data_IF_283055573441
#
_entry.id   IF_283055573441
#
_cell.length_a   1.000
_cell.length_b   1.000
_cell.length_c   1.000
_cell.angle_alpha   90.00
_cell.angle_beta   90.00
_cell.angle_gamma   90.00
#
_symmetry.space_group_name_H-M   'P 1'
#
loop_
_entity.id
_entity.type
_entity.pdbx_description
1 polymer ?
#
# COMPACT_ATOMS: atom_id res chain seq x y z
N UNK A 1 -20.66 9.01 4.62
CA UNK A 1 -19.46 9.52 5.08
C UNK A 1 -18.88 10.27 3.43
N UNK A 2 -18.66 11.85 3.77
CA UNK A 2 -17.96 12.49 2.30
C UNK A 2 -16.31 11.30 1.72
N UNK A 3 -15.99 11.28 0.42
CA UNK A 3 -15.03 10.51 -0.12
C UNK A 3 -13.37 11.70 0.65
N UNK A 4 -13.63 12.87 1.41
CA UNK A 4 -13.06 13.83 1.58
C UNK A 4 -12.84 13.25 3.18
N UNK A 5 -13.63 13.12 4.21
CA UNK A 5 -13.88 12.37 5.59
C UNK A 5 -13.02 11.17 5.97
N UNK A 6 -13.35 10.43 4.88
CA UNK A 6 -13.11 8.96 5.09
C UNK A 6 -11.58 9.22 4.64
N UNK A 7 -10.80 9.54 3.96
CA UNK A 7 -9.68 9.72 3.77
C UNK A 7 -8.80 10.91 5.00
N UNK A 8 -9.19 11.51 5.22
CA UNK A 8 -9.25 12.09 6.32
C UNK A 8 -8.57 11.15 7.66
N UNK A 9 -9.67 10.30 7.92
CA UNK A 9 -9.70 9.21 9.00
C UNK A 9 -8.71 8.41 8.69
N UNK A 10 -8.09 7.94 7.38
CA UNK A 10 -7.14 7.12 7.54
C UNK A 10 -6.00 8.13 7.87
N UNK A 11 -5.64 8.78 7.32
CA UNK A 11 -4.53 9.80 6.98
C UNK A 11 -4.31 10.20 9.24
N UNK A 12 -5.70 10.44 9.59
CA UNK A 12 -5.53 10.58 11.32
C UNK A 12 -4.90 9.09 12.11
N UNK A 13 -5.28 7.87 11.28
CA UNK A 13 -5.09 6.73 12.18
C UNK A 13 -4.25 5.33 11.44
N UNK A 14 -2.81 6.06 10.42
CA UNK A 14 -2.02 5.76 9.90
C UNK A 14 -1.11 4.78 10.41
N UNK A 15 -1.27 3.62 10.54
CA UNK A 15 -0.49 2.31 11.23
C UNK A 15 0.87 2.57 11.21
N UNK A 16 2.17 2.85 12.35
CA UNK A 16 3.84 2.89 12.39
C UNK A 16 4.18 2.17 11.11
N UNK A 17 3.64 1.15 10.72
CA UNK A 17 4.15 0.22 9.92
C UNK A 17 4.56 0.50 8.25
N UNK A 18 3.23 1.78 8.17
CA UNK A 18 3.40 2.36 6.97
C UNK A 18 4.11 3.38 6.59
N UNK A 19 4.90 4.39 8.10
CA UNK A 19 6.29 4.56 7.87
C UNK A 19 7.46 4.12 6.84
N UNK A 20 7.67 2.56 7.74
CA UNK A 20 8.67 1.86 7.42
C UNK A 20 8.42 1.29 6.03
N UNK A 21 6.79 1.58 5.64
CA UNK A 21 6.93 0.91 4.31
C UNK A 21 7.31 2.15 3.25
N UNK A 22 7.50 3.47 3.81
CA UNK A 22 7.34 4.61 3.03
C UNK A 22 6.36 5.54 2.31
N UNK A 23 5.44 5.40 3.21
CA UNK A 23 4.25 5.85 2.22
C UNK A 23 3.91 7.03 2.11
N UNK A 24 3.17 7.72 1.12
CA UNK A 24 2.93 9.00 0.38
C UNK A 24 1.68 9.40 0.78
N UNK A 25 0.61 9.33 -0.05
CA UNK A 25 -0.82 9.77 0.03
C UNK A 25 -1.64 8.25 -0.47
N UNK A 26 -2.68 8.57 0.47
CA UNK A 26 -3.57 7.60 -0.28
C UNK A 26 -5.28 8.48 -0.65
N UNK A 27 -5.75 7.49 -1.70
CA UNK A 27 -6.75 8.35 -2.35
C UNK A 27 -7.67 7.12 -2.60
N UNK A 28 -9.39 7.22 -2.98
CA UNK A 28 -10.37 6.14 -3.15
C UNK A 28 -11.26 7.44 -4.08
N UNK A 29 -11.65 6.19 -5.00
CA UNK A 29 -11.92 6.69 -5.99
C UNK A 29 -14.13 5.39 -5.95
N UNK A 30 -14.25 6.11 -5.46
CA UNK A 30 -15.84 5.53 -5.27
C UNK A 30 -16.75 5.20 -6.29
N UNK A 31 -16.41 5.62 -7.60
CA UNK A 31 -17.03 5.20 -8.64
C UNK A 31 -16.45 4.10 -9.29
N UNK A 32 -14.71 3.97 -9.24
CA UNK A 32 -14.12 2.53 -9.67
C UNK A 32 -13.79 1.91 -8.20
N UNK A 33 -14.27 2.25 -6.98
CA UNK A 33 -13.78 1.37 -6.00
C UNK A 33 -13.06 0.58 -5.71
N UNK A 34 -11.79 1.76 -5.61
CA UNK A 34 -10.43 1.66 -5.77
C UNK A 34 -9.70 2.55 -4.91
N UNK A 35 -9.01 2.14 -4.35
CA UNK A 35 -8.05 2.48 -3.31
C UNK A 35 -6.77 2.61 -4.34
N UNK A 36 -5.87 4.25 -3.63
CA UNK A 36 -4.17 3.64 -4.56
C UNK A 36 -3.33 4.35 -3.55
N UNK A 37 -2.67 4.30 -3.17
CA UNK A 37 -1.40 4.53 -2.16
C UNK A 37 -0.36 4.49 -2.97
N UNK A 38 0.31 5.59 -2.53
CA UNK A 38 1.26 6.00 -3.28
C UNK A 38 2.97 5.53 -2.16
N UNK A 39 3.77 5.17 -2.26
CA UNK A 39 5.35 5.26 -1.58
C UNK A 39 5.93 5.24 -2.30
N UNK A 40 7.26 5.81 -1.35
CA UNK A 40 8.31 6.09 -1.68
C UNK A 40 9.68 4.90 -1.51
N UNK A 41 9.88 3.87 -2.16
CA UNK A 41 11.20 2.92 -2.24
C UNK A 41 12.35 3.88 -1.36
N UNK A 42 13.21 3.68 -0.55
CA UNK A 42 14.40 4.26 -0.48
C UNK A 42 15.57 2.83 -0.13
N UNK A 43 16.78 3.58 -0.12
CA UNK A 43 17.99 2.10 -0.51
C UNK A 43 17.38 1.28 1.07
N UNK A 44 17.00 1.85 2.33
CA UNK A 44 16.54 1.24 3.10
C UNK A 44 15.53 0.12 3.12
N UNK A 45 14.68 0.12 1.55
CA UNK A 45 13.77 -0.96 1.77
C UNK A 45 14.64 -2.10 1.02
N UNK A 46 15.63 -2.02 0.05
CA UNK A 46 15.89 -2.69 -0.27
C UNK A 46 17.42 -3.72 -0.26
N UNK A 47 17.07 -4.95 -1.08
CA UNK A 47 18.40 -5.85 -1.00
C UNK A 47 19.36 -5.48 -2.03
N UNK A 48 20.43 -6.52 -1.92
CA UNK A 48 21.47 -6.23 -2.98
C UNK A 48 21.81 -5.25 -3.55
N UNK A 49 22.08 -4.24 -2.46
CA UNK A 49 22.60 -3.05 -2.19
C UNK A 49 23.88 -2.37 -2.78
N UNK A 50 25.26 -2.97 -2.30
CA UNK A 50 26.47 -2.73 -3.06
C UNK A 50 26.52 -3.03 -4.21
N UNK A 51 27.44 -1.60 -5.18
CA UNK A 51 27.54 -2.12 -6.39
C UNK A 51 26.28 -2.41 -7.79
N UNK A 52 25.01 -1.97 -6.91
CA UNK A 52 23.93 -2.02 -7.71
C UNK A 52 23.88 -0.68 -8.35
N UNK A 53 23.22 -0.98 -9.96
CA UNK A 53 23.09 0.41 -10.73
C UNK A 53 22.28 1.19 -10.31
N UNK A 54 21.40 1.03 -9.57
CA UNK A 54 19.92 1.52 -9.27
C UNK A 54 19.96 1.51 -7.65
N UNK A 55 20.74 1.00 -6.79
CA UNK A 55 20.89 1.79 -5.49
C UNK A 55 20.14 0.55 -5.25
N UNK A 56 20.01 -0.43 -5.46
CA UNK A 56 18.99 -2.39 -5.20
C UNK A 56 18.33 -2.16 -4.86
N UNK A 57 17.55 -3.85 -5.14
CA UNK A 57 15.89 -4.31 -5.35
C UNK A 57 15.41 -4.17 -4.11
N UNK A 58 14.41 -3.99 -4.08
CA UNK A 58 12.96 -3.44 -3.22
C UNK A 58 12.42 -5.24 -2.60
N UNK A 59 12.71 -5.30 -1.31
CA UNK A 59 12.16 -6.85 -0.57
C UNK A 59 11.38 -6.84 -1.08
N UNK A 60 11.19 -8.24 -1.44
CA UNK A 60 9.70 -8.93 -1.56
C UNK A 60 8.77 -8.43 -0.79
N UNK A 61 9.23 -8.80 0.71
CA UNK A 61 7.95 -8.16 1.66
C UNK A 61 7.62 -6.86 1.86
N UNK A 62 8.77 -6.06 1.60
CA UNK A 62 8.24 -4.35 1.83
C UNK A 62 7.00 -3.88 0.27
N UNK A 63 7.08 -4.98 -1.02
CA UNK A 63 6.31 -4.69 -1.99
C UNK A 63 4.84 -5.81 -1.30
N UNK A 64 4.79 -6.63 -1.19
CA UNK A 64 3.73 -7.70 -0.40
C UNK A 64 2.82 -6.39 1.04
N UNK A 65 3.86 -5.91 1.42
CA UNK A 65 3.30 -5.20 2.57
C UNK A 65 2.54 -3.84 1.99
N UNK A 66 3.16 -3.01 0.73
CA UNK A 66 2.34 -2.40 0.10
C UNK A 66 0.92 -2.81 -0.49
N UNK A 67 1.10 -4.08 -1.02
CA UNK A 67 -0.60 -4.45 -1.39
C UNK A 67 -1.32 -5.47 -0.25
N UNK A 68 -1.00 -5.44 0.90
CA UNK A 68 -1.40 -5.92 1.82
C UNK A 68 -1.90 -4.25 2.44
N UNK A 69 -1.95 -3.48 2.61
CA UNK A 69 -2.04 -2.13 3.05
C UNK A 69 -3.33 -1.60 2.09
N UNK A 70 -2.89 -1.77 0.75
CA UNK A 70 -3.77 -1.28 -0.15
C UNK A 70 -5.25 -1.89 -0.36
N UNK A 71 -5.20 -3.13 -0.05
CA UNK A 71 -6.19 -4.35 0.21
C UNK A 71 -7.08 -4.13 1.65
N UNK A 72 -6.00 -3.89 2.59
CA UNK A 72 -6.86 -3.83 3.75
C UNK A 72 -7.21 -2.03 3.92
N UNK A 73 -7.13 -1.31 3.37
CA UNK A 73 -7.21 0.42 2.99
C UNK A 73 -8.85 -0.01 2.26
N UNK A 74 -8.99 -0.67 1.11
CA UNK A 74 -9.93 -0.97 0.22
C UNK A 74 -11.20 -1.59 1.31
N UNK A 75 -11.06 -2.53 1.88
CA UNK A 75 -11.93 -3.00 3.24
C UNK A 75 -12.46 -2.27 3.91
N UNK A 76 -11.65 -1.16 4.64
CA UNK A 76 -12.35 -0.25 5.40
C UNK A 76 -13.06 0.68 5.43
N UNK A 77 -12.77 1.65 3.87
CA UNK A 77 -13.19 2.33 3.32
C UNK A 77 -14.38 2.05 2.19
N UNK A 78 -14.41 0.30 1.84
CA UNK A 78 -15.77 -0.21 0.91
C UNK A 78 -16.88 -0.46 2.27
N UNK A 79 -16.53 -0.33 3.82
CA UNK A 79 -17.29 -0.66 4.74
C UNK A 79 -17.15 0.79 5.53
N UNK A 80 -17.20 1.73 5.43
CA UNK A 80 -17.19 3.01 5.71
C UNK A 80 -16.55 2.79 6.84
N UNK A 81 -15.28 2.58 7.36
CA UNK A 81 -15.31 2.16 9.09
C UNK A 81 -15.79 1.41 9.88
N UNK A 82 -17.18 0.94 9.58
CA UNK A 82 -17.63 -0.78 10.13
C UNK A 82 -16.89 -1.94 10.44
N UNK A 83 -16.29 -2.11 9.38
CA UNK A 83 -15.59 -3.41 9.23
C UNK A 83 -14.03 -2.82 9.55
N UNK A 84 -13.40 -3.63 9.86
CA UNK A 84 -11.94 -3.96 10.04
C UNK A 84 -11.80 -5.23 9.42
N UNK A 85 -10.85 -5.45 8.70
CA UNK A 85 -10.43 -6.75 8.52
C UNK A 85 -9.19 -7.32 8.73
N UNK A 86 -8.99 -8.75 8.94
CA UNK A 86 -7.57 -8.98 9.13
C UNK A 86 -7.19 -10.33 8.26
N UNK A 87 -5.97 -10.04 7.32
CA UNK A 87 -5.54 -10.39 6.08
C UNK A 87 -5.03 -11.88 7.05
N UNK A 88 -5.82 -13.20 6.02
CA UNK A 88 -5.72 -14.40 6.30
C UNK A 88 -4.96 -15.25 5.06
N UNK A 89 -4.38 -14.46 4.32
CA UNK A 89 -3.85 -15.14 3.66
C UNK A 89 -3.71 -14.07 2.35
N UNK A 90 -2.02 -13.79 2.02
CA UNK A 90 -1.70 -13.27 0.64
C UNK A 90 -0.61 -14.07 0.02
N UNK A 91 -1.39 -13.30 -1.45
CA UNK A 91 -0.10 -14.24 -2.57
C UNK A 91 -0.32 -13.37 -3.86
N UNK A 92 1.63 -12.72 -3.85
CA UNK A 92 2.18 -11.92 -4.48
C UNK A 92 2.98 -12.80 -5.25
N UNK A 93 2.84 -12.28 -6.84
CA UNK A 93 4.02 -12.69 -7.98
C UNK A 93 4.66 -11.13 -8.30
N UNK A 94 5.75 -11.55 -8.18
CA UNK A 94 6.64 -10.16 -8.50
C UNK A 94 7.16 -10.38 -10.06
N UNK A 95 6.53 -9.53 -10.39
CA UNK A 95 6.89 -9.55 -12.42
C UNK A 95 7.88 -8.90 -12.53
N UNK A 96 8.68 -7.56 -11.97
CA UNK A 96 9.84 -6.97 -12.50
C UNK A 96 10.71 -6.85 -10.65
N UNK A 97 11.44 -6.30 -11.14
CA UNK A 97 12.39 -5.74 -9.68
C UNK A 97 12.03 -4.40 -9.30
N UNK A 98 11.69 -4.14 -8.31
CA UNK A 98 11.30 -2.61 -8.10
C UNK A 98 12.85 -2.05 -7.22
N UNK A 99 12.81 -0.86 -7.47
CA UNK A 99 14.11 0.07 -7.39
C UNK A 99 13.83 1.07 -6.40
N UNK A 100 14.61 1.78 -5.30
CA UNK A 100 14.28 3.39 -5.09
C UNK A 100 13.78 4.09 -5.98
N UNK A 101 12.28 4.86 -5.71
CA UNK A 101 11.67 5.52 -6.50
C UNK A 101 10.14 5.89 -5.99
N UNK A 102 9.16 5.94 -6.57
CA UNK A 102 7.78 6.35 -6.54
C UNK A 102 7.09 5.01 -7.31
N UNK A 103 6.29 4.43 -6.04
CA UNK A 103 5.36 3.18 -6.72
C UNK A 103 4.25 3.78 -6.02
N UNK A 104 2.89 3.22 -7.05
CA UNK A 104 1.61 3.21 -6.39
C UNK A 104 0.89 1.40 -6.22
N UNK A 105 0.72 1.17 -5.31
CA UNK A 105 -0.16 0.40 -4.95
C UNK A 105 -1.96 0.39 -5.47
N UNK A 106 -2.95 -0.34 -6.10
CA UNK A 106 -4.48 -0.58 -5.97
C UNK A 106 -4.91 -1.69 -5.30
N UNK A 107 -5.89 -1.08 -4.68
CA UNK A 107 -6.59 -1.97 -3.37
C UNK A 107 -8.26 -1.90 -4.28
N UNK A 108 -8.60 -3.33 -4.13
CA UNK A 108 -10.14 -3.31 -4.62
C UNK A 108 -11.20 -4.18 -4.13
N UNK A 109 -12.35 -4.76 -3.66
CA UNK A 109 -12.53 -5.67 -2.87
C UNK A 109 -13.63 -6.27 -4.32
N UNK A 110 -13.16 -7.27 -4.48
CA UNK A 110 -13.87 -8.30 -5.48
C UNK A 110 -14.75 -8.96 -4.80
N UNK A 111 -15.22 -9.56 -4.11
CA UNK A 111 -16.25 -10.23 -3.33
C UNK A 111 -16.38 -9.98 -2.22
N UNK A 112 -17.54 -9.80 -1.51
CA UNK A 112 -17.66 -9.75 -0.06
C UNK A 112 -18.82 -11.28 0.59
#
# INVERSE_FOLDING_TARGET
MSTSELIRQIEARRPPAWELLGIGGVTYDKILNRVTIEWHAEQRHCHSVEGHPRGGIVQGGIVTGWLDAAMATACLLRGEYQIAVASLEIKVAFLLPAHPGLYRSYGKVVRQ
#
